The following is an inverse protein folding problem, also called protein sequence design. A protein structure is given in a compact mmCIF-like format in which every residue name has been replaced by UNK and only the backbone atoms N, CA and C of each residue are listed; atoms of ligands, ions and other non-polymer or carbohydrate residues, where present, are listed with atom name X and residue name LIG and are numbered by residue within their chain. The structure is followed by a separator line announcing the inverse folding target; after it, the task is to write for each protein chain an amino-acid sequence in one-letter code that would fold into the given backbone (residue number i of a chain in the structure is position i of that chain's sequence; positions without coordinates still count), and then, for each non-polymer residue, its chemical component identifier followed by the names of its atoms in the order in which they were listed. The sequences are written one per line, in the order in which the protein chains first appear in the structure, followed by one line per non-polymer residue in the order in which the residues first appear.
data_IF_455511987622
#
_entry.id   IF_455511987622
#
_cell.length_a   1.000
_cell.length_b   1.000
_cell.length_c   1.000
_cell.angle_alpha   90.00
_cell.angle_beta   90.00
_cell.angle_gamma   90.00
#
_symmetry.space_group_name_H-M   'P 1'
#
loop_
_entity.id
_entity.type
_entity.pdbx_description
1 polymer ?
#
# COMPACT_ATOMS: atom_id res chain seq x y z
N UNK A 1 7.44 -7.50 7.61
CA UNK A 1 6.48 -7.71 6.80
C UNK A 1 6.76 -8.88 6.06
N UNK A 2 6.56 -10.66 6.34
CA UNK A 2 6.96 -12.00 5.48
C UNK A 2 6.65 -11.87 4.51
N UNK A 3 7.07 -11.93 3.61
CA UNK A 3 6.01 -12.54 2.08
C UNK A 3 6.30 -13.80 1.97
N UNK A 4 5.42 -14.74 1.14
CA UNK A 4 5.21 -15.98 1.11
C UNK A 4 5.52 -16.59 -0.49
N UNK A 5 5.94 -17.86 -1.23
CA UNK A 5 5.77 -17.64 -2.40
C UNK A 5 4.69 -17.58 -2.98
N UNK A 6 3.39 -18.03 -2.48
CA UNK A 6 2.31 -17.87 -3.05
C UNK A 6 1.97 -16.73 -3.12
N UNK A 7 1.99 -15.49 -2.18
CA UNK A 7 1.96 -14.34 -2.39
C UNK A 7 2.78 -13.95 -3.84
N UNK A 8 3.86 -14.10 -3.50
CA UNK A 8 4.79 -13.52 -5.06
C UNK A 8 4.24 -14.25 -6.10
N UNK A 9 3.68 -15.36 -6.40
CA UNK A 9 2.87 -15.76 -7.15
C UNK A 9 1.68 -15.11 -7.60
N UNK A 10 0.96 -15.01 -6.92
CA UNK A 10 -0.06 -14.31 -7.00
C UNK A 10 -0.05 -12.57 -8.07
N UNK A 11 0.99 -12.10 -6.87
CA UNK A 11 1.07 -10.60 -7.80
C UNK A 11 1.77 -10.67 -8.76
N UNK A 12 2.54 -11.76 -9.10
CA UNK A 12 3.09 -11.83 -10.33
C UNK A 12 2.46 -11.98 -11.59
N UNK A 13 1.52 -13.05 -11.49
CA UNK A 13 0.25 -13.41 -12.26
C UNK A 13 -1.26 -12.58 -12.23
N UNK A 14 -1.04 -10.96 -11.88
CA UNK A 14 -2.13 -9.76 -11.27
C UNK A 14 -1.25 -8.79 -11.51
N UNK A 15 -0.67 -8.39 -12.63
CA UNK A 15 0.24 -7.12 -12.98
C UNK A 15 -1.07 -6.12 -13.44
N UNK A 16 -2.37 -6.15 -13.27
CA UNK A 16 -3.19 -5.20 -13.33
C UNK A 16 -3.96 -4.69 -11.68
N UNK A 17 -3.31 -5.38 -10.55
CA UNK A 17 -3.54 -5.57 -9.61
C UNK A 17 -2.97 -4.00 -8.68
N UNK A 18 -1.87 -3.20 -9.21
CA UNK A 18 -1.16 -2.65 -8.63
C UNK A 18 -1.96 -1.37 -8.76
N UNK A 19 -2.62 -1.18 -10.10
CA UNK A 19 -3.37 0.00 -11.05
C UNK A 19 -5.11 -0.41 -9.74
N UNK A 20 -5.37 -1.40 -9.56
CA UNK A 20 -6.82 -1.41 -9.13
C UNK A 20 -6.55 -1.76 -7.91
N UNK A 21 -5.43 -1.60 -7.05
CA UNK A 21 -5.66 -1.19 -5.49
C UNK A 21 -5.52 0.53 -5.52
N UNK A 22 -4.48 1.13 -6.30
CA UNK A 22 -3.85 2.59 -6.78
C UNK A 22 -5.76 3.59 -6.88
N UNK A 23 -6.11 3.26 -8.02
CA UNK A 23 -8.04 3.71 -7.90
C UNK A 23 -8.39 3.52 -6.91
N UNK A 24 -8.48 2.32 -6.02
CA UNK A 24 -9.40 2.17 -4.88
C UNK A 24 -8.96 3.07 -3.06
N UNK A 25 -7.40 3.03 -4.24
CA UNK A 25 -7.33 4.23 -2.88
C UNK A 25 -7.45 5.34 -3.16
N UNK A 26 -7.16 5.93 -4.06
CA UNK A 26 -7.71 7.34 -4.60
C UNK A 26 -9.19 7.47 -4.41
N UNK A 27 -10.48 6.23 -4.90
CA UNK A 27 -11.07 6.61 -3.69
C UNK A 27 -11.93 6.43 -2.64
N UNK A 28 -10.45 5.75 -1.73
CA UNK A 28 -10.93 6.25 -0.23
C UNK A 28 -10.41 7.37 0.33
N UNK A 29 -9.48 7.91 -0.86
CA UNK A 29 -9.09 9.34 -0.33
C UNK A 29 -9.77 10.09 -0.51
N UNK A 30 -10.64 10.20 -1.29
CA UNK A 30 -11.99 10.72 -1.87
C UNK A 30 -12.92 10.95 -0.66
N UNK A 31 -13.39 9.85 -0.64
CA UNK A 31 -14.43 9.38 0.74
C UNK A 31 -14.04 10.07 1.90
N UNK A 32 -12.62 9.69 1.95
CA UNK A 32 -12.48 10.87 3.48
C UNK A 32 -12.42 12.48 3.37
N UNK A 33 -11.90 12.70 2.10
CA UNK A 33 -12.23 14.56 2.46
C UNK A 33 -14.08 14.64 1.62
N UNK A 34 -14.69 14.01 1.44
CA UNK A 34 -16.04 14.62 1.53
C UNK A 34 -16.69 14.35 2.80
N UNK A 35 -16.17 13.38 3.87
CA UNK A 35 -16.49 13.45 5.15
C UNK A 35 -16.23 14.95 5.86
N UNK A 36 -14.86 14.72 5.73
CA UNK A 36 -14.09 16.43 6.13
C UNK A 36 -14.89 17.51 5.81
N UNK A 37 -15.20 17.87 4.38
CA UNK A 37 -15.94 18.94 3.91
C UNK A 37 -17.69 18.71 4.99
N UNK A 38 -18.32 17.53 4.99
CA UNK A 38 -19.44 17.68 5.14
C UNK A 38 -19.35 17.90 6.88
N UNK A 39 -18.52 17.21 8.00
CA UNK A 39 -18.19 17.74 9.28
C UNK A 39 -17.78 19.36 9.02
N UNK A 40 -17.09 20.27 8.17
CA UNK A 40 -17.15 21.18 8.26
C UNK A 40 -18.21 21.99 8.47
N UNK A 41 -19.13 21.75 6.93
CA UNK A 41 -20.46 22.48 6.44
C UNK A 41 -21.16 22.27 7.68
N UNK A 42 -21.59 21.15 8.53
CA UNK A 42 -22.56 21.12 9.70
C UNK A 42 -22.04 22.14 10.83
N UNK A 43 -20.38 21.92 10.82
CA UNK A 43 -20.26 23.15 12.16
C UNK A 43 -20.78 24.84 11.31
N UNK A 44 -20.49 24.73 10.15
CA UNK A 44 -20.86 26.52 9.77
C UNK A 44 -22.22 26.48 10.22
N UNK A 45 -23.20 25.47 9.66
CA UNK A 45 -24.47 25.78 9.48
C UNK A 45 -25.04 25.45 10.83
N UNK A 46 -23.91 25.10 11.83
CA UNK A 46 -24.22 25.21 13.57
C UNK A 46 -24.34 26.25 13.79
N UNK A 47 -23.20 27.78 13.61
CA UNK A 47 -22.59 28.53 14.28
C UNK A 47 -23.36 29.64 13.60
N UNK A 48 -23.87 29.21 12.47
CA UNK A 48 -24.96 30.31 11.77
C UNK A 48 -26.05 30.31 12.44
N UNK A 49 -27.04 29.24 12.88
CA UNK A 49 -27.90 28.77 13.33
C UNK A 49 -27.91 29.07 14.84
N UNK A 50 -26.92 28.99 15.01
CA UNK A 50 -26.77 29.83 16.88
C UNK A 50 -26.21 31.14 16.57
N UNK A 51 -26.04 31.38 15.75
CA UNK A 51 -26.02 33.32 15.24
C UNK A 51 -27.01 34.02 14.80
N UNK A 52 -28.23 33.30 14.27
CA UNK A 52 -29.65 33.77 14.30
C UNK A 52 -30.53 33.85 14.94
N UNK A 53 -29.67 34.54 16.48
CA UNK A 53 -30.45 35.30 17.22
C UNK A 53 -30.98 36.77 16.86
N UNK A 54 -32.05 36.64 16.29
CA UNK A 54 -32.59 38.05 15.50
C UNK A 54 -32.80 38.85 16.96
N UNK A 55 -32.66 40.35 16.40
CA UNK A 55 -32.72 41.24 17.48
C UNK A 55 -34.34 41.60 17.81
N UNK A 56 -35.17 40.95 17.02
CA UNK A 56 -36.89 40.76 17.68
C UNK A 56 -37.75 39.99 17.87
N UNK A 57 -37.42 39.86 19.28
CA UNK A 57 -38.36 38.83 19.61
C UNK A 57 -38.66 39.42 21.10
N UNK A 58 -39.02 40.25 21.37
CA UNK A 58 -39.34 40.59 22.69
C UNK A 58 -41.18 40.14 22.53
N UNK A 59 -41.76 39.55 23.51
CA UNK A 59 -42.79 38.79 23.68
C UNK A 59 -43.59 37.59 22.71
N UNK A 60 -43.08 36.34 23.10
CA UNK A 60 -43.70 35.83 23.54
C UNK A 60 -43.41 34.31 24.22
N UNK A 61 -43.72 33.93 25.51
CA UNK A 61 -43.25 32.38 26.32
C UNK A 61 -43.90 31.33 25.20
N UNK A 62 -42.57 30.56 24.26
CA UNK A 62 -42.48 29.75 23.70
C UNK A 62 -41.35 29.44 24.24
N UNK A 63 -42.34 27.77 25.15
CA UNK A 63 -41.07 26.82 25.72
C UNK A 63 -40.26 25.87 24.88
N UNK A 64 -38.95 27.03 24.33
CA UNK A 64 -38.00 26.31 22.88
C UNK A 64 -37.15 25.43 23.61
N UNK A 65 -36.87 25.08 24.81
CA UNK A 65 -35.65 24.17 25.40
C UNK A 65 -35.51 22.92 25.05
N UNK A 66 -36.70 22.36 24.98
CA UNK A 66 -36.68 20.70 24.11
C UNK A 66 -36.02 20.92 22.94
N UNK A 67 -36.95 21.23 21.89
CA UNK A 67 -36.55 20.91 20.56
C UNK A 67 -34.93 21.66 20.28
N UNK A 68 -34.25 22.44 21.18
CA UNK A 68 -33.38 22.51 20.52
C UNK A 68 -32.14 21.57 21.39
N UNK A 69 -32.64 20.84 22.60
CA UNK A 69 -31.74 19.82 23.06
C UNK A 69 -31.59 18.80 21.87
N UNK A 70 -32.96 18.32 21.34
CA UNK A 70 -32.96 17.36 20.49
C UNK A 70 -32.03 17.96 19.16
N UNK A 71 -32.09 18.93 18.47
CA UNK A 71 -31.00 19.15 17.50
C UNK A 71 -29.44 18.75 17.41
N UNK A 72 -29.22 19.34 19.48
CA UNK A 72 -27.94 18.62 19.43
C UNK A 72 -27.68 17.19 19.84
N UNK A 73 -29.10 16.50 20.14
CA UNK A 73 -28.61 15.08 20.27
C UNK A 73 -28.45 14.62 19.09
N UNK A 74 -29.47 15.06 17.66
CA UNK A 74 -29.16 14.49 16.39
C UNK A 74 -27.65 14.95 15.63
N UNK A 75 -27.09 15.95 15.80
CA UNK A 75 -25.70 16.62 15.50
C UNK A 75 -25.13 15.38 16.18
N UNK A 76 -24.99 15.47 17.48
CA UNK A 76 -24.02 14.49 18.04
C UNK A 76 -23.83 13.06 17.87
N UNK A 77 -24.79 12.42 17.09
CA UNK A 77 -25.36 11.31 16.84
C UNK A 77 -24.71 11.33 15.36
N UNK A 78 -25.19 12.25 14.46
CA UNK A 78 -24.18 12.33 13.22
C UNK A 78 -23.09 12.63 13.15
N UNK A 79 -22.25 13.54 13.74
CA UNK A 79 -20.66 13.85 14.29
C UNK A 79 -20.17 12.06 14.59
N UNK A 80 -20.76 11.55 15.12
CA UNK A 80 -20.14 10.51 15.80
C UNK A 80 -20.21 9.05 14.47
N UNK A 81 -21.57 9.39 13.96
CA UNK A 81 -21.15 8.45 12.39
C UNK A 81 -20.45 8.62 11.67
N UNK A 82 -20.20 10.15 11.47
CA UNK A 82 -19.26 10.66 10.58
C UNK A 82 -18.14 10.78 10.63
N UNK A 83 -17.35 10.18 11.94
CA UNK A 83 -16.04 10.15 12.90
C UNK A 83 -15.70 8.39 12.48
N UNK A 84 -16.87 7.72 12.93
CA UNK A 84 -17.22 6.07 12.62
C UNK A 84 -16.70 5.61 11.15
N UNK A 85 -17.25 6.40 10.28
CA UNK A 85 -17.53 6.37 8.94
C UNK A 85 -16.05 6.50 8.49
N UNK A 86 -15.53 7.87 8.80
CA UNK A 86 -13.89 8.20 8.81
C UNK A 86 -12.93 7.40 8.99
N UNK A 87 -12.78 7.43 10.14
CA UNK A 87 -11.99 5.55 10.75
C UNK A 87 -12.07 4.34 10.32
N UNK A 88 -13.05 3.98 9.93
CA UNK A 88 -13.52 2.88 8.31
C UNK A 88 -12.50 3.31 7.46
N UNK A 89 -12.71 4.09 7.09
CA UNK A 89 -12.50 4.71 5.47
C UNK A 89 -10.73 5.14 6.05
N UNK A 90 -10.54 5.13 6.86
CA UNK A 90 -8.63 5.44 7.26
C UNK A 90 -8.16 4.16 7.56
N UNK A 91 -8.39 3.46 8.15
CA UNK A 91 -8.09 2.35 8.54
C UNK A 91 -8.05 1.17 6.73
N UNK A 92 -9.06 1.30 6.21
CA UNK A 92 -8.95 0.50 4.82
C UNK A 92 -7.90 1.19 3.76
N UNK A 93 -7.71 3.03 4.13
CA UNK A 93 -6.55 3.37 3.50
C UNK A 93 -5.43 3.06 3.43
N UNK A 94 -5.03 2.68 4.96
CA UNK A 94 -3.90 2.53 5.74
C UNK A 94 -3.57 1.12 4.60
N UNK A 95 -4.29 0.16 5.03
CA UNK A 95 -4.76 -1.32 4.46
C UNK A 95 -3.70 -1.35 2.69
N UNK A 96 -4.71 -0.55 2.03
CA UNK A 96 -4.33 -0.32 0.74
C UNK A 96 -2.90 -0.17 0.68
N UNK A 97 -2.53 1.02 1.13
CA UNK A 97 -1.10 1.63 1.29
C UNK A 97 0.00 0.42 1.21
N UNK A 98 -0.26 -0.42 2.66
CA UNK A 98 0.36 -1.26 2.81
C UNK A 98 0.78 -2.58 1.38
N UNK A 99 -0.64 -2.68 1.20
CA UNK A 99 -0.62 -3.30 -0.04
C UNK A 99 0.24 -3.19 -1.08
N UNK A 100 0.02 -1.83 -1.81
CA UNK A 100 0.37 -0.78 -2.26
C UNK A 100 2.04 -1.08 -2.45
N UNK A 101 2.92 -0.80 -1.16
CA UNK A 101 4.37 -0.70 -1.20
C UNK A 101 4.89 -2.59 -1.36
N UNK A 102 3.78 -3.89 -0.57
CA UNK A 102 4.38 -4.92 -0.91
C UNK A 102 4.33 -5.02 -2.39
N UNK A 103 3.37 -4.96 -3.10
CA UNK A 103 3.39 -5.16 -4.42
C UNK A 103 4.54 -4.33 -5.21
N UNK A 104 5.05 -3.38 -5.13
CA UNK A 104 6.04 -2.37 -5.53
C UNK A 104 7.46 -2.78 -5.17
N UNK A 105 7.51 -3.20 -3.90
CA UNK A 105 8.17 -4.25 -3.52
C UNK A 105 8.60 -5.57 -4.13
N UNK A 106 7.98 -6.34 -4.54
CA UNK A 106 7.99 -7.36 -5.10
C UNK A 106 8.50 -7.22 -6.74
N UNK A 107 7.40 -6.20 -7.08
CA UNK A 107 8.13 -5.77 -8.89
C UNK A 107 9.92 -5.59 -8.60
N UNK A 108 10.06 -4.75 -7.79
CA UNK A 108 11.82 -3.82 -7.45
C UNK A 108 12.52 -5.54 -7.12
N UNK A 109 12.51 -6.41 -6.26
CA UNK A 109 12.76 -7.71 -6.29
C UNK A 109 13.12 -8.35 -7.81
N UNK A 110 11.57 -8.52 -8.01
CA UNK A 110 11.55 -9.32 -9.44
C UNK A 110 12.52 -8.26 -10.40
N UNK A 111 12.86 -7.28 -10.86
CA UNK A 111 14.10 -6.50 -11.21
C UNK A 111 15.46 -6.54 -11.14
N UNK A 112 15.42 -7.02 -9.71
CA UNK A 112 16.98 -7.69 -10.00
C UNK A 112 17.57 -8.69 -9.98
N UNK A 113 16.10 -10.03 -11.07
CA UNK A 113 16.76 -11.26 -10.78
C UNK A 113 17.81 -10.69 -12.42
N UNK A 114 18.26 -11.94 -12.64
CA UNK A 114 19.10 -12.30 -13.93
C UNK A 114 18.25 -12.41 -14.79
N UNK A 115 18.30 -11.85 -16.53
CA UNK A 115 17.59 -11.50 -17.25
C UNK A 115 16.31 -12.58 -17.74
N UNK A 116 17.36 -13.79 -17.62
CA UNK A 116 16.98 -15.28 -17.83
C UNK A 116 14.96 -15.45 -17.38
N UNK A 117 16.12 -15.41 -15.68
CA UNK A 117 15.10 -15.65 -14.86
C UNK A 117 13.58 -14.84 -14.97
N UNK A 118 13.92 -13.42 -14.74
CA UNK A 118 12.66 -12.50 -15.40
C UNK A 118 11.80 -12.76 -16.83
N UNK A 119 12.56 -13.02 -17.90
CA UNK A 119 11.98 -13.57 -18.97
C UNK A 119 10.97 -14.75 -18.62
N UNK A 120 11.68 -15.51 -18.60
CA UNK A 120 10.72 -17.54 -18.38
C UNK A 120 9.86 -16.80 -17.13
N UNK A 121 9.43 -16.24 -15.69
CA UNK A 121 9.15 -15.81 -14.82
C UNK A 121 7.68 -14.59 -15.43
N UNK A 122 8.30 -13.69 -16.30
CA UNK A 122 7.52 -13.01 -17.37
C UNK A 122 6.07 -13.52 -18.03
N UNK A 123 6.83 -14.34 -19.18
CA UNK A 123 6.28 -15.39 -19.94
C UNK A 123 5.35 -16.28 -19.36
N UNK A 124 5.82 -16.96 -17.93
CA UNK A 124 5.36 -17.68 -17.14
C UNK A 124 3.62 -16.90 -16.34
N UNK A 125 4.02 -16.06 -15.82
CA UNK A 125 2.90 -15.30 -14.61
C UNK A 125 2.37 -14.28 -15.20
N UNK A 126 2.74 -13.16 -16.18
CA UNK A 126 2.37 -12.24 -16.40
C UNK A 126 1.68 -12.36 -17.90
N UNK A 127 2.40 -13.09 -19.18
CA UNK A 127 1.55 -13.21 -20.07
C UNK A 127 1.12 -14.66 -20.05
N UNK A 128 0.89 -15.35 -19.48
CA UNK A 128 0.51 -16.81 -18.94
C UNK A 128 0.71 -17.83 -19.81
N UNK A 129 1.54 -17.87 -20.59
CA UNK A 129 2.07 -19.00 -21.87
C UNK A 129 2.02 -20.21 -21.10
N UNK A 130 1.16 -21.13 -22.23
CA UNK A 130 1.61 -22.44 -21.59
C UNK A 130 2.76 -23.08 -21.40
N UNK A 131 2.86 -24.39 -20.91
CA UNK A 131 4.16 -25.18 -20.71
C UNK A 131 4.79 -25.34 -21.80
N UNK A 132 4.05 -25.51 -23.06
CA UNK A 132 4.34 -26.27 -24.38
C UNK A 132 4.82 -24.68 -24.91
N UNK A 133 3.90 -23.49 -24.95
CA UNK A 133 5.18 -22.25 -25.69
C UNK A 133 6.68 -21.50 -24.62
N UNK A 134 6.52 -22.06 -23.60
CA UNK A 134 7.64 -22.03 -22.45
C UNK A 134 9.08 -23.00 -23.25
N UNK A 135 8.87 -24.22 -23.08
CA UNK A 135 9.97 -25.10 -23.48
C UNK A 135 9.92 -24.78 -25.14
N UNK A 136 8.97 -24.54 -26.23
CA UNK A 136 9.26 -24.07 -27.33
C UNK A 136 9.67 -23.10 -28.00
N UNK A 137 10.32 -21.93 -26.53
CA UNK A 137 10.30 -20.73 -26.79
C UNK A 137 12.04 -20.66 -27.22
N UNK A 138 12.58 -19.50 -27.56
CA UNK A 138 13.66 -19.24 -28.33
C UNK A 138 15.10 -19.62 -27.25
N UNK A 139 14.89 -19.42 -25.58
CA UNK A 139 15.40 -19.62 -24.90
C UNK A 139 15.88 -21.50 -25.14
N UNK A 140 15.60 -22.33 -25.71
CA UNK A 140 15.41 -24.16 -25.98
C UNK A 140 15.51 -24.95 -24.46
N UNK A 141 15.01 -23.97 -23.32
CA UNK A 141 14.88 -24.78 -22.28
C UNK A 141 14.15 -26.25 -22.19
N UNK A 142 14.59 -27.29 -21.16
CA UNK A 142 13.84 -28.11 -21.44
C UNK A 142 12.93 -28.15 -19.89
N UNK A 143 11.70 -28.59 -20.19
CA UNK A 143 10.92 -28.41 -18.88
C UNK A 143 11.41 -28.55 -17.15
N UNK A 144 12.43 -29.46 -16.96
CA UNK A 144 13.22 -29.14 -15.85
C UNK A 144 13.71 -27.97 -15.16
N UNK A 145 14.26 -27.61 -16.88
CA UNK A 145 15.46 -26.18 -16.54
C UNK A 145 14.50 -25.22 -16.32
N UNK A 146 13.06 -24.99 -16.97
CA UNK A 146 12.16 -24.05 -16.86
C UNK A 146 11.65 -24.40 -15.53
N UNK A 147 11.27 -24.76 -14.98
CA UNK A 147 10.76 -25.63 -13.70
C UNK A 147 11.63 -25.19 -12.02
N UNK A 148 12.82 -25.39 -12.37
CA UNK A 148 13.86 -24.68 -11.75
C UNK A 148 14.04 -23.39 -11.71
N UNK A 149 13.84 -23.06 -12.95
CA UNK A 149 14.06 -21.15 -12.75
C UNK A 149 12.82 -20.54 -12.18
N UNK A 150 11.58 -21.00 -12.46
CA UNK A 150 10.35 -20.78 -11.99
C UNK A 150 10.42 -20.34 -10.79
N UNK A 151 10.73 -21.66 -9.77
CA UNK A 151 11.30 -22.23 -8.09
C UNK A 151 12.16 -21.35 -7.79
N UNK A 152 13.24 -21.29 -8.19
CA UNK A 152 14.38 -20.22 -7.90
C UNK A 152 14.13 -19.12 -7.83
N UNK A 153 13.80 -18.61 -8.86
CA UNK A 153 13.39 -17.33 -8.89
C UNK A 153 12.17 -16.47 -8.26
N UNK A 154 11.22 -17.45 -7.80
CA UNK A 154 10.53 -17.10 -6.27
C UNK A 154 10.91 -17.04 -5.30
N UNK A 155 11.59 -18.06 -5.20
CA UNK A 155 12.61 -18.18 -3.76
C UNK A 155 13.68 -17.24 -3.50
N UNK A 156 14.02 -16.79 -4.44
CA UNK A 156 15.39 -15.56 -4.56
C UNK A 156 14.45 -14.31 -4.16
N UNK A 157 13.32 -13.99 -5.10
CA UNK A 157 12.03 -12.94 -4.87
C UNK A 157 11.79 -12.77 -3.26
N UNK A 158 11.25 -14.04 -3.06
CA UNK A 158 10.98 -13.81 -1.20
C UNK A 158 12.25 -13.43 -0.38
N UNK A 159 13.50 -14.10 -0.71
CA UNK A 159 14.77 -13.57 0.18
C UNK A 159 15.15 -12.54 -0.03
N UNK A 160 14.72 -11.45 -1.50
CA UNK A 160 14.84 -10.29 -1.72
C UNK A 160 13.85 -9.56 -0.65
N UNK A 161 13.10 -9.67 -0.58
CA UNK A 161 11.75 -9.36 -0.15
C UNK A 161 11.84 -9.23 1.41
N UNK A 162 12.12 -10.17 1.89
CA UNK A 162 12.39 -10.20 3.58
C UNK A 162 13.51 -9.97 3.67
N UNK A 163 14.53 -9.61 3.22
CA UNK A 163 15.75 -8.81 3.02
C UNK A 163 16.09 -7.03 4.59
N UNK A 164 17.12 -7.77 4.56
CA UNK A 164 17.19 -6.03 5.36
C UNK A 164 17.12 -4.86 4.11
N UNK A 165 17.17 -5.11 2.73
CA UNK A 165 17.71 -4.20 1.91
C UNK A 165 16.23 -3.64 2.21
N UNK A 166 16.43 -2.31 1.61
CA UNK A 166 15.29 -0.95 1.43
C UNK A 166 15.18 -0.94 0.09
N UNK A 167 14.00 -0.40 -0.92
CA UNK A 167 13.43 -0.59 -2.14
C UNK A 167 14.57 0.07 -2.74
N UNK A 168 15.49 1.37 -2.37
CA UNK A 168 16.10 2.19 -2.80
C UNK A 168 17.31 1.21 -3.08
N UNK A 169 17.83 0.35 -2.20
CA UNK A 169 19.19 -0.08 -2.46
C UNK A 169 19.13 -1.00 -3.55
N UNK A 170 18.05 -1.77 -3.31
CA UNK A 170 17.55 -3.07 -4.10
C UNK A 170 17.35 -1.81 -5.93
N UNK A 171 17.01 -1.33 -5.71
CA UNK A 171 16.61 -0.52 -7.51
C UNK A 171 17.92 -0.27 -8.18
N UNK A 172 19.04 0.63 -7.27
CA UNK A 172 20.26 1.13 -7.54
C UNK A 172 21.25 -0.15 -8.16
N UNK A 173 21.03 -1.31 -7.61
CA UNK A 173 21.49 -2.59 -7.22
C UNK A 173 20.62 -3.21 -8.45
N UNK A 174 20.07 -3.44 -9.03
CA UNK A 174 19.19 -4.41 -10.02
C UNK A 174 19.92 -4.70 -11.43
N UNK A 175 21.21 -3.95 -11.51
CA UNK A 175 21.75 -4.52 -12.67
C UNK A 175 23.17 -5.97 -12.19
N UNK A 176 23.34 -5.46 -10.84
CA UNK A 176 24.25 -6.44 -10.21
C UNK A 176 24.10 -7.55 -9.24
N UNK A 177 24.34 -8.88 -9.23
CA UNK A 177 24.40 -9.62 -8.48
C UNK A 177 24.25 -9.77 -7.30
N UNK A 178 22.88 -9.67 -6.40
CA UNK A 178 22.93 -9.50 -5.19
C UNK A 178 23.11 -10.87 -4.82
N UNK A 179 24.66 -10.80 -3.85
CA UNK A 179 25.09 -11.98 -2.95
C UNK A 179 24.43 -12.14 -1.75
N UNK A 180 23.48 -12.80 -1.70
CA UNK A 180 22.91 -13.11 -0.12
C UNK A 180 24.54 -14.21 0.53
N UNK A 181 25.13 -13.42 1.44
CA UNK A 181 26.01 -13.80 2.60
C UNK A 181 24.88 -14.33 3.68
N UNK A 182 24.30 -15.84 4.08
CA UNK A 182 23.80 -16.03 5.60
C UNK A 182 25.07 -15.81 6.10
N UNK A 183 26.28 -16.09 5.89
CA UNK A 183 27.31 -15.25 7.42
C UNK A 183 27.01 -13.56 7.31
N UNK A 184 26.99 -12.80 6.81
CA UNK A 184 27.02 -11.26 6.57
C UNK A 184 25.78 -10.50 7.08
N UNK A 185 25.26 -11.21 7.50
CA UNK A 185 24.11 -10.34 8.70
C UNK A 185 24.98 -9.60 9.90
N UNK A 186 26.09 -10.34 10.37
CA UNK A 186 26.68 -9.46 11.12
C UNK A 186 28.08 -8.36 10.30
N UNK A 187 28.42 -8.25 9.22
CA UNK A 187 28.96 -7.50 8.74
C UNK A 187 28.50 -5.97 7.94
N UNK A 188 27.28 -6.15 8.00
CA UNK A 188 26.03 -4.78 7.70
C UNK A 188 26.29 -3.96 8.62
N UNK A 189 26.30 -4.21 10.13
CA UNK A 189 26.39 -3.30 11.36
C UNK A 189 27.52 -2.84 10.73
N UNK A 190 28.88 -3.47 10.64
CA UNK A 190 30.08 -2.58 10.46
C UNK A 190 30.52 -1.33 9.40
N UNK A 191 29.82 -1.44 8.23
CA UNK A 191 30.01 -0.72 7.39
C UNK A 191 29.14 0.94 7.43
N UNK A 192 28.08 0.61 8.19
CA UNK A 192 27.30 1.87 8.58
C UNK A 192 28.29 2.71 10.06
N UNK A 193 29.20 1.89 10.48
CA UNK A 193 30.21 2.18 11.69
C UNK A 193 31.55 2.84 11.47
N UNK A 194 31.79 2.60 10.22
CA UNK A 194 32.79 3.30 9.48
C UNK A 194 32.87 4.99 8.89
N UNK A 195 31.61 4.69 8.27
CA UNK A 195 30.91 5.94 7.58
C UNK A 195 30.34 7.37 9.12
N UNK A 196 30.41 6.55 10.02
CA UNK A 196 30.29 7.60 11.21
C UNK A 196 31.06 8.29 11.74
N UNK A 197 32.59 7.28 11.45
CA UNK A 197 33.92 7.79 11.91
C UNK A 197 34.80 8.69 11.46
N UNK A 198 33.82 9.19 9.88
CA UNK A 198 34.59 10.07 8.84
C UNK A 198 34.36 11.60 8.94
N UNK A 199 33.19 11.85 10.06
CA UNK A 199 32.32 13.18 9.75
C UNK A 199 33.14 14.04 10.80
N UNK A 200 33.78 13.33 11.75
CA UNK A 200 34.30 14.13 12.86
C UNK A 200 35.92 14.24 12.84
N UNK A 201 36.39 14.50 11.36
CA UNK A 201 37.91 15.12 11.78
C UNK A 201 37.72 16.70 10.74
#
# INVERSE_FOLDING_TARGET
MEIRNDTVKYYLSHPDLEQKIWDATMLLKRKILDIEEKDETLREDLFSSLQMKSPLASTDKISSSGSKSDLFDIIDKTNKILEESKNQYLVMYEDYLDKLEEIKRVDICFSCLDLLTQDVLNKKYRLKYSWYELEHDENKLSHRQVMNILNNGIEDIVKLFNSQYNNLHLARNKDKKIIFNEEKENIQRTIFDVEKENFYD
#
